data_IF_643541268222
#
_entry.id   IF_643541268222
#
_cell.length_a   1.000
_cell.length_b   1.000
_cell.length_c   1.000
_cell.angle_alpha   90.00
_cell.angle_beta   90.00
_cell.angle_gamma   90.00
#
_symmetry.space_group_name_H-M   'P 1'
#
loop_
_entity.id
_entity.type
_entity.pdbx_description
1 polymer ?
#
# COMPACT_ATOMS: atom_id res chain seq x y z
N UNK A 1 -31.77 21.28 -11.30
CA UNK A 1 -31.84 21.97 -12.07
C UNK A 1 -30.49 22.01 -13.09
N UNK A 2 -29.83 21.41 -14.15
CA UNK A 2 -28.79 21.54 -14.95
C UNK A 2 -28.80 23.12 -15.65
N UNK A 3 -27.95 24.12 -14.93
CA UNK A 3 -27.86 25.55 -15.24
C UNK A 3 -28.20 26.58 -14.12
N UNK A 4 -28.29 26.04 -12.92
CA UNK A 4 -27.96 27.03 -11.76
C UNK A 4 -26.79 27.35 -11.09
N UNK A 5 -26.35 28.56 -10.99
CA UNK A 5 -25.07 28.81 -10.72
C UNK A 5 -25.07 28.23 -8.89
N UNK A 6 -23.66 27.28 -8.69
CA UNK A 6 -23.69 27.01 -7.54
C UNK A 6 -23.62 27.91 -6.14
N UNK A 7 -23.92 28.00 -5.08
CA UNK A 7 -23.73 28.72 -4.50
C UNK A 7 -22.11 28.95 -3.70
N UNK A 8 -21.30 30.14 -3.75
CA UNK A 8 -20.62 30.43 -2.71
C UNK A 8 -19.82 29.44 -1.44
N UNK A 9 -19.00 28.65 -1.10
CA UNK A 9 -18.34 27.60 -0.09
C UNK A 9 -18.17 28.49 0.81
N UNK A 10 -18.93 28.56 2.10
CA UNK A 10 -18.11 28.62 3.48
C UNK A 10 -16.92 28.04 4.50
N UNK A 11 -16.18 27.24 3.95
CA UNK A 11 -15.21 26.80 3.65
C UNK A 11 -14.68 26.08 2.47
N UNK A 12 -13.34 26.77 2.20
CA UNK A 12 -12.45 25.83 1.56
C UNK A 12 -11.26 25.14 1.91
N UNK A 13 -11.11 24.29 2.00
CA UNK A 13 -9.34 23.56 2.04
C UNK A 13 -9.11 22.66 0.91
N UNK A 14 -7.93 22.51 0.74
CA UNK A 14 -7.04 21.94 -0.40
C UNK A 14 -5.92 21.26 0.59
N UNK A 15 -5.80 20.10 -0.11
CA UNK A 15 -4.57 19.24 0.30
C UNK A 15 -4.31 18.02 -1.20
N UNK A 16 -2.87 18.17 -1.28
CA UNK A 16 -2.23 17.57 -2.03
C UNK A 16 -1.38 16.12 -1.64
N UNK A 17 -2.29 15.05 -2.21
CA UNK A 17 -1.12 13.61 -1.87
C UNK A 17 -0.26 13.42 -3.13
N UNK A 18 0.67 13.58 -3.13
CA UNK A 18 1.67 13.24 -4.43
C UNK A 18 1.65 11.71 -5.33
N UNK A 19 1.50 10.67 -3.68
CA UNK A 19 1.64 9.40 -3.71
C UNK A 19 0.54 8.80 -3.37
N UNK A 20 -0.87 9.48 -3.29
CA UNK A 20 -2.02 9.30 -3.16
C UNK A 20 -2.92 8.08 -3.36
N UNK A 21 -2.14 7.39 -4.91
CA UNK A 21 -2.62 6.02 -5.27
C UNK A 21 -1.22 5.90 -6.16
N UNK A 22 -0.94 4.04 -5.90
CA UNK A 22 0.04 3.36 -6.37
C UNK A 22 -0.69 3.22 -7.78
N UNK A 23 -0.13 2.88 -8.98
CA UNK A 23 -0.36 1.98 -10.11
C UNK A 23 -0.81 0.16 -9.43
N UNK A 24 -0.95 -0.56 -10.21
CA UNK A 24 -0.86 -2.15 -10.41
C UNK A 24 0.36 -2.52 -9.88
N UNK A 25 0.86 -3.33 -9.17
CA UNK A 25 2.51 -3.69 -9.53
C UNK A 25 2.29 -4.91 -10.54
N UNK A 26 3.51 -4.64 -11.39
CA UNK A 26 3.35 -6.05 -12.15
C UNK A 26 4.68 -7.19 -11.44
N UNK A 27 5.25 -6.64 -10.26
CA UNK A 27 5.99 -7.84 -9.74
C UNK A 27 4.67 -8.57 -8.69
N UNK A 28 4.93 -9.94 -8.96
CA UNK A 28 3.79 -11.15 -7.91
C UNK A 28 4.75 -11.68 -6.54
N UNK A 29 5.84 -11.12 -7.09
CA UNK A 29 6.37 -11.38 -5.41
C UNK A 29 6.98 -10.38 -4.19
N UNK A 30 6.88 -10.77 -2.82
CA UNK A 30 7.49 -9.96 -1.38
C UNK A 30 9.04 -9.44 -1.82
N UNK A 31 8.48 -8.41 -1.26
CA UNK A 31 9.86 -7.17 -0.92
C UNK A 31 10.58 -8.00 0.42
N UNK A 32 11.29 -8.80 0.07
CA UNK A 32 12.42 -9.03 1.98
C UNK A 32 13.45 -10.08 1.10
N UNK A 33 14.72 -9.51 2.11
CA UNK A 33 15.70 -9.42 2.21
C UNK A 33 16.28 -10.46 3.56
N UNK A 34 16.26 -11.46 3.61
CA UNK A 34 16.72 -12.08 4.90
C UNK A 34 18.00 -11.86 5.12
N UNK A 35 19.36 -12.01 4.04
CA UNK A 35 20.53 -12.00 4.18
C UNK A 35 20.65 -10.43 5.65
N UNK A 36 19.95 -9.14 5.03
CA UNK A 36 19.91 -8.16 5.34
C UNK A 36 18.96 -7.82 6.80
N UNK A 37 17.93 -8.65 6.70
CA UNK A 37 17.07 -8.24 7.96
C UNK A 37 15.88 -7.06 7.25
N UNK A 38 15.52 -7.14 6.17
CA UNK A 38 15.10 -6.20 5.58
C UNK A 38 13.41 -6.57 4.70
N UNK A 39 12.51 -6.05 5.29
CA UNK A 39 11.34 -6.34 4.58
C UNK A 39 10.14 -5.18 4.00
N UNK A 40 9.86 -5.15 2.92
CA UNK A 40 8.76 -4.25 2.87
C UNK A 40 7.46 -4.23 2.59
N UNK A 41 6.13 -3.84 2.86
CA UNK A 41 4.96 -4.27 2.73
C UNK A 41 3.75 -2.62 2.37
N UNK A 42 3.32 -2.78 1.23
CA UNK A 42 2.29 -1.32 1.59
C UNK A 42 1.07 -1.69 0.05
N UNK A 43 0.20 -0.68 0.20
CA UNK A 43 -0.91 -1.07 -0.97
C UNK A 43 -0.16 -0.77 -2.69
N UNK A 44 0.95 0.15 -2.49
CA UNK A 44 2.12 -0.08 -3.70
C UNK A 44 2.20 -1.16 -3.94
N UNK A 45 2.41 -2.56 -3.19
CA UNK A 45 2.75 -4.00 -3.81
C UNK A 45 2.05 -4.30 -4.34
N UNK A 46 0.71 -4.23 -4.79
CA UNK A 46 -0.69 -4.92 -5.47
C UNK A 46 -1.48 -3.70 -6.01
N UNK A 47 -2.19 -2.84 -6.14
CA UNK A 47 -2.77 -2.02 -6.79
C UNK A 47 -3.16 -0.75 -6.14
N UNK A 48 -2.67 0.32 -4.80
CA UNK A 48 -2.88 1.13 -4.63
C UNK A 48 -4.24 1.56 -3.72
N UNK A 49 -4.69 0.27 -3.29
CA UNK A 49 -5.94 0.14 -2.24
C UNK A 49 -5.50 -0.34 -1.10
N UNK A 50 -6.74 -0.02 -0.03
CA UNK A 50 -6.45 0.04 1.41
C UNK A 50 -6.40 -1.64 1.82
N UNK A 51 -7.17 -2.41 0.79
CA UNK A 51 -7.46 -4.09 1.03
C UNK A 51 -5.85 -4.55 0.55
N UNK A 52 -4.86 -3.70 -0.79
CA UNK A 52 -3.61 -4.22 -1.07
C UNK A 52 -2.44 -3.70 0.15
N UNK A 53 -2.93 -3.01 1.08
CA UNK A 53 -1.98 -2.56 1.73
C UNK A 53 -1.92 -3.67 2.94
N UNK A 54 -3.01 -3.98 3.08
CA UNK A 54 -3.34 -5.42 4.35
C UNK A 54 -2.92 -6.23 3.71
N UNK A 55 -3.45 -6.81 2.50
CA UNK A 55 -2.89 -7.87 1.83
C UNK A 55 -1.60 -8.72 1.55
N UNK A 56 -0.84 -7.18 1.43
CA UNK A 56 0.96 -7.25 0.84
C UNK A 56 1.67 -7.39 2.27
N UNK A 57 1.10 -6.97 3.45
CA UNK A 57 1.33 -7.14 4.49
C UNK A 57 1.40 -8.36 5.25
N UNK A 58 0.09 -8.67 4.72
CA UNK A 58 -0.67 -10.51 5.56
C UNK A 58 0.60 -11.16 4.64
N UNK A 59 1.10 -11.14 3.44
CA UNK A 59 1.97 -12.32 2.74
C UNK A 59 2.89 -11.88 3.19
N UNK A 60 3.61 -10.62 3.45
CA UNK A 60 5.37 -10.51 3.92
C UNK A 60 5.30 -11.49 5.14
N UNK A 61 4.68 -10.85 6.06
CA UNK A 61 4.79 -11.68 7.16
C UNK A 61 4.37 -12.88 7.41
N UNK A 62 3.90 -13.68 6.41
CA UNK A 62 4.17 -15.15 6.72
C UNK A 62 5.55 -15.95 5.59
N UNK A 63 5.73 -15.29 5.00
CA UNK A 63 7.45 -15.37 4.39
C UNK A 63 7.99 -15.05 5.20
N UNK A 64 7.91 -13.47 6.37
CA UNK A 64 9.30 -13.82 7.46
C UNK A 64 9.23 -14.64 8.85
N UNK A 65 7.95 -14.91 8.66
CA UNK A 65 7.84 -16.54 9.76
C UNK A 65 8.44 -17.66 9.34
N UNK A 66 8.13 -17.98 7.85
CA UNK A 66 9.13 -18.85 7.46
C UNK A 66 10.09 -18.71 7.26
N UNK A 67 10.89 -17.27 7.06
CA UNK A 67 12.32 -17.18 7.43
C UNK A 67 13.19 -17.43 8.86
N UNK A 68 12.39 -16.83 9.77
CA UNK A 68 12.76 -17.26 11.02
C UNK A 68 12.47 -18.42 11.32
N UNK A 69 11.75 -19.43 10.94
CA UNK A 69 11.63 -20.79 11.32
C UNK A 69 12.43 -21.56 10.98
N UNK A 70 13.07 -21.36 9.51
CA UNK A 70 14.20 -22.17 9.01
C UNK A 70 15.78 -21.63 9.92
N UNK A 71 15.67 -20.71 10.36
CA UNK A 71 16.65 -20.29 11.40
C UNK A 71 17.37 -20.90 12.64
N UNK A 72 16.38 -21.90 12.86
CA UNK A 72 16.16 -22.46 14.57
C UNK A 72 16.71 -24.04 13.93
N UNK A 73 17.00 -24.24 12.59
CA UNK A 73 17.75 -25.51 12.28
C UNK A 73 19.52 -25.65 12.12
#
# INVERSE_FOLDING_TARGET
IIGEQAKQPQLVALKKWHFANAPKSELEEVFIDTHQQLASCGDWCINGRVESAFMSALQLSKEIRKALLHTID
#
